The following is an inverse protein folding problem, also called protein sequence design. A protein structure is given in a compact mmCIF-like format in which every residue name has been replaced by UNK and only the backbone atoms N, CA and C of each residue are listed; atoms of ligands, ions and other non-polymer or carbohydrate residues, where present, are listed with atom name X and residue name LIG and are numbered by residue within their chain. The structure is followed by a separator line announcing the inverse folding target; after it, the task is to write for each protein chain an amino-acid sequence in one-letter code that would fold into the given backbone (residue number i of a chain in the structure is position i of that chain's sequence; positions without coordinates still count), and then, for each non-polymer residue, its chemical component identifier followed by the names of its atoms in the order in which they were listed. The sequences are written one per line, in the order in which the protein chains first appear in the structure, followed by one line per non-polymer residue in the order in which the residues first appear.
data_IF_454067291028
#
_entry.id   IF_454067291028
#
_cell.length_a   1.000
_cell.length_b   1.000
_cell.length_c   1.000
_cell.angle_alpha   90.00
_cell.angle_beta   90.00
_cell.angle_gamma   90.00
#
_symmetry.space_group_name_H-M   'P 1'
#
loop_
_entity.id
_entity.type
_entity.pdbx_description
1 polymer ?
#
# COMPACT_ATOMS: atom_id res chain seq x y z
N UNK A 1 -14.21 1.94 23.49
CA UNK A 1 -12.67 1.49 23.06
C UNK A 1 -12.04 1.52 24.43
N UNK A 2 -10.55 0.86 24.06
CA UNK A 2 -9.75 1.04 25.20
C UNK A 2 -8.98 2.03 25.15
N UNK A 3 -8.24 2.44 25.78
CA UNK A 3 -7.37 3.88 25.16
C UNK A 3 -6.08 3.51 25.12
N UNK A 4 -5.83 3.94 24.10
CA UNK A 4 -4.34 4.03 23.38
C UNK A 4 -3.35 3.35 25.02
N UNK A 5 -2.24 2.61 24.44
CA UNK A 5 -0.75 2.86 25.07
C UNK A 5 -0.15 4.06 25.25
N UNK A 6 0.04 4.91 26.00
CA UNK A 6 0.97 6.12 25.80
C UNK A 6 1.85 6.43 25.05
N UNK A 7 3.11 5.44 24.70
CA UNK A 7 3.87 4.44 23.64
C UNK A 7 3.69 4.77 22.35
N UNK A 8 2.19 3.97 22.30
CA UNK A 8 1.45 3.72 21.05
C UNK A 8 0.78 5.20 20.65
N UNK A 9 0.92 5.61 21.46
CA UNK A 9 -0.10 6.97 20.85
C UNK A 9 0.98 8.02 20.33
N UNK A 10 2.00 7.93 20.83
CA UNK A 10 2.93 9.18 20.69
C UNK A 10 4.15 8.60 19.56
N UNK A 11 3.74 7.29 19.02
CA UNK A 11 4.56 6.53 18.59
C UNK A 11 5.08 7.28 16.84
N UNK A 12 5.96 7.45 16.38
CA UNK A 12 5.86 8.10 15.02
C UNK A 12 6.16 7.30 13.92
N UNK A 13 4.94 7.13 12.87
CA UNK A 13 4.68 6.10 11.98
C UNK A 13 5.74 6.53 10.97
N UNK A 14 6.15 5.56 9.78
CA UNK A 14 6.22 5.95 8.47
C UNK A 14 5.44 4.53 7.88
N UNK A 15 4.60 5.53 7.04
CA UNK A 15 3.62 5.18 5.97
C UNK A 15 4.11 4.34 4.73
N UNK A 16 4.72 3.28 4.69
CA UNK A 16 5.49 2.69 3.88
C UNK A 16 5.14 2.16 2.60
N UNK A 17 3.65 2.32 2.23
CA UNK A 17 2.89 2.32 1.31
C UNK A 17 1.68 2.95 1.32
N UNK A 18 1.46 4.33 0.30
CA UNK A 18 -0.05 4.66 0.34
C UNK A 18 0.05 5.41 -1.10
N UNK A 19 -0.66 6.05 -1.72
CA UNK A 19 -1.40 7.00 -2.48
C UNK A 19 -1.52 8.80 -2.68
N UNK A 20 -1.58 9.16 -3.49
CA UNK A 20 -1.88 10.58 -3.26
C UNK A 20 -3.31 10.58 -2.57
N UNK A 21 -3.37 12.15 -2.46
CA UNK A 21 -5.07 12.20 -2.31
C UNK A 21 -5.82 13.42 -3.22
N UNK A 22 -7.08 13.59 -3.32
CA UNK A 22 -7.62 14.34 -3.99
C UNK A 22 -7.27 15.93 -3.68
N UNK A 23 -7.13 16.53 -4.17
CA UNK A 23 -7.59 18.13 -3.86
C UNK A 23 -8.43 18.76 -4.48
N UNK A 24 -9.74 18.04 -5.07
CA UNK A 24 -10.88 18.87 -6.08
C UNK A 24 -12.21 17.93 -4.83
N UNK A 25 -12.95 19.25 -4.60
CA UNK A 25 -13.96 18.82 -3.52
C UNK A 25 -14.91 17.84 -4.35
N UNK A 26 -15.55 16.64 -3.65
CA UNK A 26 -15.99 15.43 -4.52
C UNK A 26 -17.54 15.21 -3.42
N UNK A 27 -18.58 15.26 -4.53
CA UNK A 27 -19.61 14.88 -4.10
C UNK A 27 -19.99 12.91 -3.30
N UNK A 28 -21.31 12.95 -2.58
CA UNK A 28 -21.80 11.70 -2.48
C UNK A 28 -21.22 10.48 -3.26
N UNK A 29 -21.60 10.49 -4.21
CA UNK A 29 -21.26 9.34 -4.98
C UNK A 29 -19.98 8.92 -5.43
N UNK A 30 -18.87 10.05 -5.14
CA UNK A 30 -17.27 10.50 -5.91
C UNK A 30 -17.01 9.75 -4.37
N UNK A 31 -16.84 10.27 -3.22
CA UNK A 31 -17.10 9.80 -2.05
C UNK A 31 -17.38 8.16 -1.56
N UNK A 32 -18.08 7.73 -1.84
CA UNK A 32 -18.49 6.79 -1.37
C UNK A 32 -17.80 5.13 -2.44
N UNK A 33 -18.12 6.10 -3.77
CA UNK A 33 -16.74 5.45 -4.65
C UNK A 33 -15.30 5.18 -3.92
N UNK A 34 -14.76 6.20 -3.65
CA UNK A 34 -13.28 5.72 -2.47
C UNK A 34 -13.25 5.24 -1.08
N UNK A 35 -14.53 4.66 -0.53
CA UNK A 35 -14.50 3.61 0.66
C UNK A 35 -14.64 2.36 0.20
N UNK A 36 -14.29 2.09 -1.72
CA UNK A 36 -14.36 0.56 -1.81
C UNK A 36 -13.84 0.60 -2.86
N UNK A 37 -12.99 -0.95 -3.07
CA UNK A 37 -12.13 -1.18 -4.31
C UNK A 37 -13.06 -0.99 -5.50
N UNK A 38 -14.37 -1.67 -5.56
CA UNK A 38 -15.33 -1.82 -6.36
C UNK A 38 -15.37 -0.06 -7.35
N UNK A 39 -15.44 -0.84 -9.09
CA UNK A 39 -15.34 0.02 -9.89
C UNK A 39 -16.51 0.89 -9.59
N UNK A 40 -17.71 0.85 -8.92
CA UNK A 40 -18.76 1.56 -9.06
C UNK A 40 -19.30 1.05 -7.60
N UNK A 41 -20.13 1.72 -6.86
CA UNK A 41 -21.06 1.82 -5.62
C UNK A 41 -22.34 1.22 -6.46
N UNK A 42 -22.46 -0.39 -5.35
CA UNK A 42 -23.90 -1.09 -5.77
C UNK A 42 -25.44 -0.42 -5.92
N UNK A 43 -25.88 -0.49 -7.28
CA UNK A 43 -27.04 0.35 -7.23
C UNK A 43 -28.33 -0.79 -6.53
N UNK A 44 -27.65 -2.00 -5.93
CA UNK A 44 -28.68 -3.22 -5.46
C UNK A 44 -28.31 -2.99 -3.55
N UNK A 45 -27.38 -2.25 -3.54
CA UNK A 45 -26.83 -2.10 -2.07
C UNK A 45 -27.33 -0.74 -1.59
N UNK A 46 -27.60 -0.80 -0.42
CA UNK A 46 -27.77 0.55 0.59
C UNK A 46 -26.05 1.49 -0.11
N UNK A 47 -25.97 2.69 1.26
CA UNK A 47 -25.01 3.32 1.39
C UNK A 47 -23.86 2.67 1.63
N UNK A 48 -22.41 3.22 1.16
CA UNK A 48 -21.39 2.98 1.61
C UNK A 48 -20.84 3.26 2.97
N UNK A 49 -21.65 4.19 3.31
CA UNK A 49 -22.06 4.60 5.05
C UNK A 49 -22.75 3.37 5.61
N UNK A 50 -23.08 2.56 5.22
CA UNK A 50 -23.89 1.46 5.94
C UNK A 50 -23.06 0.17 5.62
N UNK A 51 -20.90 0.33 5.80
CA UNK A 51 -20.18 -0.48 5.98
C UNK A 51 -19.38 -0.31 7.05
N UNK A 52 -18.53 -1.52 7.19
CA UNK A 52 -17.14 -0.98 8.25
C UNK A 52 -16.42 0.09 8.61
N UNK A 53 -16.56 0.54 7.08
CA UNK A 53 -15.29 1.61 6.88
C UNK A 53 -15.81 2.59 7.01
N UNK A 54 -17.31 3.12 6.22
CA UNK A 54 -18.68 4.37 6.32
C UNK A 54 -18.72 4.40 7.69
N UNK A 55 -19.08 3.58 8.58
CA UNK A 55 -19.10 3.88 9.95
C UNK A 55 -18.30 4.02 10.86
N UNK A 56 -16.58 3.72 10.51
CA UNK A 56 -15.63 3.97 10.82
C UNK A 56 -15.34 5.68 10.50
N UNK A 57 -15.61 6.05 9.13
CA UNK A 57 -15.91 7.56 8.82
C UNK A 57 -16.56 8.38 9.94
N UNK A 58 -17.94 8.05 10.39
CA UNK A 58 -18.56 8.25 11.05
C UNK A 58 -18.15 8.53 12.38
N UNK A 59 -17.35 7.68 13.05
CA UNK A 59 -16.56 7.31 14.09
C UNK A 59 -15.79 8.12 14.48
N UNK A 60 -14.69 8.40 13.59
CA UNK A 60 -13.63 8.81 14.14
C UNK A 60 -13.56 9.92 13.29
N UNK A 61 -13.59 10.36 11.82
CA UNK A 61 -13.66 11.21 10.79
C UNK A 61 -14.35 12.82 11.44
N UNK A 62 -15.28 12.34 11.89
CA UNK A 62 -16.68 13.44 12.16
C UNK A 62 -15.73 14.24 13.29
N UNK A 63 -15.14 13.98 14.34
CA UNK A 63 -14.49 14.33 15.02
C UNK A 63 -13.52 15.53 14.68
N UNK A 64 -12.82 14.79 13.60
CA UNK A 64 -11.91 15.71 13.31
C UNK A 64 -11.91 17.08 11.82
N UNK A 65 -13.44 16.73 12.05
CA UNK A 65 -14.52 18.01 11.22
C UNK A 65 -15.15 18.78 12.12
N UNK A 66 -14.80 18.89 13.23
CA UNK A 66 -15.88 19.59 14.25
C UNK A 66 -17.41 19.46 14.53
N UNK A 67 -17.59 18.02 13.98
CA UNK A 67 -18.74 17.16 14.12
C UNK A 67 -18.52 16.39 15.20
N UNK A 68 -20.17 16.04 15.75
CA UNK A 68 -20.20 14.90 16.70
C UNK A 68 -19.50 13.92 16.67
N UNK A 69 -19.14 13.00 17.72
CA UNK A 69 -18.71 11.65 17.11
C UNK A 69 -20.18 10.51 16.74
N UNK A 70 -20.56 9.95 15.61
CA UNK A 70 -21.57 9.05 14.86
C UNK A 70 -22.31 10.31 14.15
N UNK A 71 -21.99 11.39 13.51
CA UNK A 71 -22.89 12.35 12.96
C UNK A 71 -23.78 11.74 11.81
N UNK A 72 -24.51 11.76 11.21
CA UNK A 72 -25.33 11.81 10.07
C UNK A 72 -24.47 11.71 8.66
N UNK A 73 -24.58 11.09 7.85
CA UNK A 73 -23.71 10.87 6.31
C UNK A 73 -23.54 12.12 5.53
N UNK A 74 -24.68 12.51 5.41
CA UNK A 74 -24.97 14.21 5.23
C UNK A 74 -24.81 15.02 5.93
N UNK A 75 -24.70 15.40 7.33
CA UNK A 75 -24.09 16.13 7.77
C UNK A 75 -22.39 16.37 7.55
N UNK A 76 -22.10 15.20 7.49
CA UNK A 76 -20.58 15.02 7.07
C UNK A 76 -20.08 15.07 6.34
N UNK A 77 -20.50 14.93 5.11
CA UNK A 77 -20.40 15.30 3.90
C UNK A 77 -20.65 16.82 3.46
N UNK A 78 -22.26 17.53 3.92
CA UNK A 78 -22.07 18.98 3.93
C UNK A 78 -20.35 19.34 4.27
N UNK A 79 -20.33 19.46 6.00
CA UNK A 79 -19.34 19.97 6.59
C UNK A 79 -18.19 19.63 5.60
N UNK A 80 -17.50 19.03 5.49
CA UNK A 80 -16.32 18.60 4.59
C UNK A 80 -16.33 19.25 2.79
N UNK A 81 -17.47 19.52 2.75
CA UNK A 81 -17.90 20.54 1.40
C UNK A 81 -17.49 22.01 1.88
N UNK A 82 -18.26 22.38 3.27
CA UNK A 82 -17.59 23.77 3.52
C UNK A 82 -16.42 24.11 3.94
N UNK A 83 -15.51 23.00 4.46
CA UNK A 83 -14.04 23.11 4.80
C UNK A 83 -13.33 23.26 3.48
N UNK A 84 -14.19 22.38 2.37
CA UNK A 84 -13.01 22.23 1.11
C UNK A 84 -11.78 21.42 1.38
N UNK A 85 -11.46 20.83 0.21
CA UNK A 85 -10.73 19.87 -0.03
C UNK A 85 -9.26 20.15 0.86
N UNK A 86 -8.75 21.24 0.73
CA UNK A 86 -7.55 21.20 1.05
C UNK A 86 -7.15 21.26 2.61
N UNK A 87 -8.28 22.25 3.15
CA UNK A 87 -8.35 22.38 4.50
C UNK A 87 -8.53 20.67 5.47
N UNK A 88 -9.27 20.03 4.44
CA UNK A 88 -9.69 18.39 4.90
C UNK A 88 -8.83 17.28 5.05
N UNK A 89 -7.74 17.89 3.87
CA UNK A 89 -6.43 16.98 3.94
C UNK A 89 -5.54 17.40 4.99
N UNK A 90 -5.07 18.70 4.76
CA UNK A 90 -4.03 18.95 5.82
C UNK A 90 -4.63 18.61 7.40
N UNK A 91 -5.84 18.87 7.71
CA UNK A 91 -6.43 18.48 9.29
C UNK A 91 -6.11 16.72 9.57
N UNK A 92 -6.58 15.73 8.40
CA UNK A 92 -6.53 14.62 8.31
C UNK A 92 -5.17 13.58 8.03
N UNK A 93 -4.51 14.47 7.60
CA UNK A 93 -3.00 14.19 7.24
C UNK A 93 -1.99 14.41 8.71
N UNK A 94 -1.91 15.98 8.83
CA UNK A 94 -1.11 16.32 10.24
C UNK A 94 -1.81 15.61 11.36
N UNK A 95 -2.95 14.98 10.97
CA UNK A 95 -3.61 14.27 12.35
C UNK A 95 -2.99 13.00 12.19
N UNK A 96 -2.31 12.21 11.71
CA UNK A 96 -1.65 10.89 11.81
C UNK A 96 -0.35 10.84 12.94
N UNK A 97 0.16 11.63 12.89
CA UNK A 97 1.80 11.83 13.40
C UNK A 97 2.69 10.75 12.61
N UNK A 98 2.31 10.36 11.07
CA UNK A 98 3.22 9.84 10.46
C UNK A 98 4.53 11.11 9.92
N UNK A 99 5.77 10.73 10.08
CA UNK A 99 6.79 11.14 9.93
C UNK A 99 7.26 11.49 8.19
N UNK A 100 6.93 10.04 7.52
CA UNK A 100 7.29 9.74 5.90
C UNK A 100 6.32 8.96 5.53
N UNK A 101 6.09 9.40 4.31
CA UNK A 101 4.95 8.69 3.27
C UNK A 101 5.97 8.20 2.17
N UNK A 102 5.66 7.02 1.66
CA UNK A 102 6.08 6.11 0.67
C UNK A 102 5.08 5.92 -0.61
N UNK A 103 4.77 6.63 -1.70
CA UNK A 103 3.92 6.96 -2.67
C UNK A 103 4.07 6.46 -3.50
N UNK A 104 3.84 5.14 -3.84
CA UNK A 104 3.27 4.83 -5.19
C UNK A 104 2.06 6.00 -6.11
N UNK A 105 2.92 6.75 -7.31
CA UNK A 105 2.40 7.79 -7.53
C UNK A 105 1.80 7.26 -9.47
N UNK A 106 2.55 5.84 -9.63
CA UNK A 106 1.32 5.01 -10.73
C UNK A 106 0.09 4.93 -10.35
N UNK A 107 -0.78 5.24 -9.50
CA UNK A 107 -2.36 5.10 -9.80
C UNK A 107 -2.69 6.41 -9.31
N UNK A 108 -3.53 6.50 -10.67
CA UNK A 108 -4.16 7.72 -10.66
C UNK A 108 -3.47 9.23 -11.19
N UNK A 109 -2.39 9.17 -11.87
CA UNK A 109 -1.03 10.45 -11.78
C UNK A 109 -2.10 11.36 -12.12
N UNK A 110 -2.95 11.53 -12.80
CA UNK A 110 -3.96 12.53 -13.35
C UNK A 110 -4.33 13.01 -12.43
N UNK A 111 -5.24 12.65 -11.10
CA UNK A 111 -6.36 12.68 -10.36
C UNK A 111 -5.71 13.30 -8.76
N UNK A 112 -4.96 12.61 -8.29
CA UNK A 112 -4.62 12.52 -7.41
C UNK A 112 -2.55 13.64 -7.14
N UNK A 113 -2.92 13.71 -5.87
CA UNK A 113 -1.33 14.89 -5.62
C UNK A 113 -0.23 14.14 -5.96
N UNK A 114 0.96 15.10 -7.00
CA UNK A 114 2.11 14.35 -6.67
C UNK A 114 2.78 14.62 -5.31
N UNK A 115 4.07 13.84 -5.37
CA UNK A 115 4.41 12.96 -3.93
C UNK A 115 5.25 14.72 -3.53
N UNK A 116 5.46 15.73 -4.00
CA UNK A 116 6.01 16.81 -3.11
C UNK A 116 4.74 17.84 -2.99
N UNK A 117 3.37 17.51 -3.63
CA UNK A 117 1.86 18.47 -2.95
C UNK A 117 1.25 17.59 -1.58
N UNK A 118 1.57 16.29 -1.64
CA UNK A 118 1.32 15.48 -0.68
C UNK A 118 2.00 15.79 0.62
N UNK A 119 3.55 16.02 0.18
CA UNK A 119 4.17 16.46 1.39
C UNK A 119 4.17 17.75 1.72
N UNK A 120 3.51 18.77 1.13
CA UNK A 120 3.25 20.27 1.60
C UNK A 120 2.44 19.96 2.19
N UNK A 121 0.83 19.28 2.07
CA UNK A 121 -0.15 18.79 2.75
C UNK A 121 -0.24 18.57 4.30
N UNK A 122 0.52 16.93 3.91
CA UNK A 122 1.03 16.55 5.38
C UNK A 122 1.79 17.24 6.21
N UNK A 123 2.68 17.77 6.05
CA UNK A 123 3.90 18.95 6.86
C UNK A 123 4.78 17.74 7.21
N UNK A 124 5.19 16.79 6.30
CA UNK A 124 5.74 15.45 6.48
C UNK A 124 6.86 15.32 5.37
N UNK A 125 7.71 13.93 5.73
CA UNK A 125 8.55 14.02 4.33
C UNK A 125 7.81 12.59 3.44
N UNK A 126 7.69 12.99 2.00
CA UNK A 126 6.79 11.68 1.18
C UNK A 126 7.79 11.91 0.08
N UNK A 127 8.13 10.41 -0.09
CA UNK A 127 9.18 9.81 -0.83
C UNK A 127 8.52 8.89 -1.99
N UNK A 128 9.16 8.73 -3.07
CA UNK A 128 8.63 7.97 -4.41
C UNK A 128 9.06 6.16 -4.75
N UNK A 129 7.74 6.01 -4.58
CA UNK A 129 8.04 4.55 -5.21
C UNK A 129 7.36 4.47 -6.77
N UNK A 130 8.05 3.85 -7.44
CA UNK A 130 8.25 3.54 -8.27
C UNK A 130 7.43 2.59 -9.14
N UNK A 131 6.15 2.51 -9.69
CA UNK A 131 5.40 0.99 -10.34
C UNK A 131 6.06 1.27 -11.36
N UNK A 132 6.21 -0.22 -11.38
CA UNK A 132 6.94 -0.68 -12.56
C UNK A 132 6.20 -1.00 -13.90
N UNK A 133 5.38 -1.49 -14.12
CA UNK A 133 4.00 -1.90 -14.81
C UNK A 133 3.86 -0.42 -15.29
N UNK A 134 3.54 0.52 -14.83
CA UNK A 134 3.98 2.14 -15.60
C UNK A 134 4.64 2.20 -16.85
N UNK A 135 5.98 2.19 -15.68
CA UNK A 135 7.15 2.62 -16.82
C UNK A 135 7.25 1.99 -17.80
N UNK A 136 6.63 0.77 -18.09
CA UNK A 136 6.62 -0.46 -19.03
C UNK A 136 5.25 0.33 -20.09
N UNK A 137 4.53 0.65 -19.68
CA UNK A 137 3.46 1.14 -20.24
C UNK A 137 3.47 2.58 -20.83
N UNK A 138 4.35 3.48 -20.34
CA UNK A 138 4.66 4.29 -20.82
C UNK A 138 5.74 4.38 -22.18
N UNK A 139 6.63 3.35 -21.99
CA UNK A 139 8.04 3.19 -22.94
C UNK A 139 7.51 2.53 -23.72
N UNK A 140 5.86 1.60 -23.56
CA UNK A 140 6.39 0.93 -24.82
C UNK A 140 5.79 1.05 -26.36
N UNK A 141 4.70 2.31 -26.25
CA UNK A 141 4.50 3.28 -27.43
C UNK A 141 5.53 4.08 -28.09
N UNK A 142 6.55 3.72 -27.51
CA UNK A 142 7.80 4.54 -28.01
C UNK A 142 8.78 3.82 -28.85
N UNK A 143 8.91 2.23 -28.51
CA UNK A 143 10.33 1.77 -28.51
C UNK A 143 9.72 0.66 -29.59
N UNK A 144 10.60 -0.56 -29.62
CA UNK A 144 10.59 -2.25 -30.34
C UNK A 144 10.77 -2.76 -30.26
N UNK A 145 10.37 -4.04 -29.95
CA UNK A 145 10.37 -5.65 -29.17
C UNK A 145 11.77 -5.31 -28.89
N UNK A 146 13.07 -4.83 -29.58
CA UNK A 146 14.01 -5.33 -29.37
C UNK A 146 14.53 -3.91 -28.73
N UNK A 147 14.08 -3.25 -28.30
CA UNK A 147 14.31 -1.73 -27.46
C UNK A 147 14.32 -2.02 -26.23
N UNK A 148 13.20 -2.77 -26.35
CA UNK A 148 11.60 -2.63 -25.11
C UNK A 148 13.08 -2.74 -23.91
N UNK A 149 13.38 -3.42 -23.27
CA UNK A 149 14.72 -3.64 -22.71
C UNK A 149 15.43 -2.80 -22.01
N UNK A 150 16.24 -2.35 -22.92
CA UNK A 150 16.94 -0.95 -22.83
C UNK A 150 16.31 0.24 -22.68
N UNK A 151 15.10 0.03 -23.11
CA UNK A 151 14.51 1.68 -23.15
C UNK A 151 13.77 1.66 -21.70
N UNK A 152 13.38 0.41 -21.38
CA UNK A 152 12.36 0.19 -20.38
C UNK A 152 13.78 0.17 -18.99
N UNK A 153 14.74 0.05 -18.80
CA UNK A 153 15.68 -0.31 -17.88
C UNK A 153 16.40 1.71 -17.78
N UNK A 154 16.47 2.76 -19.01
CA UNK A 154 16.67 3.78 -19.18
C UNK A 154 15.33 4.89 -18.81
N UNK A 155 14.52 4.02 -18.79
CA UNK A 155 13.49 5.16 -18.22
C UNK A 155 13.02 4.85 -16.03
N UNK A 156 13.40 3.45 -15.87
CA UNK A 156 13.53 3.22 -14.88
C UNK A 156 14.96 3.82 -14.01
N UNK A 157 15.79 4.02 -14.98
CA UNK A 157 16.93 4.57 -14.03
C UNK A 157 16.54 6.00 -14.04
N UNK A 158 16.03 6.60 -14.70
CA UNK A 158 15.62 8.10 -14.67
C UNK A 158 14.21 8.21 -13.48
N UNK A 159 13.45 7.32 -13.70
CA UNK A 159 12.53 7.56 -12.10
C UNK A 159 12.96 6.98 -10.93
N UNK A 160 13.84 6.61 -10.95
CA UNK A 160 14.59 5.72 -9.46
C UNK A 160 15.70 6.53 -8.90
N UNK A 161 16.00 7.50 -9.84
CA UNK A 161 16.94 8.69 -9.30
C UNK A 161 16.72 9.16 -7.89
N UNK A 162 15.60 9.33 -7.35
CA UNK A 162 15.37 9.55 -6.01
C UNK A 162 14.04 9.24 -5.25
N UNK A 163 13.65 8.16 -6.64
CA UNK A 163 12.91 6.85 -5.71
C UNK A 163 13.66 5.96 -4.13
N UNK A 164 12.96 5.44 -3.67
CA UNK A 164 13.29 4.74 -2.19
C UNK A 164 12.95 3.23 -2.37
N UNK A 165 12.02 3.11 -3.52
CA UNK A 165 11.90 1.92 -3.89
C UNK A 165 11.06 1.51 -5.11
N UNK A 166 10.26 0.03 -5.24
CA UNK A 166 9.98 0.12 -6.61
C UNK A 166 8.53 -0.59 -6.17
N UNK A 167 7.43 -1.00 -6.96
CA UNK A 167 6.53 -1.38 -6.79
C UNK A 167 6.26 -2.27 -8.00
N UNK A 168 5.98 -3.49 -7.70
CA UNK A 168 4.79 -4.60 -8.99
C UNK A 168 3.48 -4.63 -8.45
N UNK A 169 2.45 -4.47 -9.39
CA UNK A 169 1.08 -4.85 -9.64
C UNK A 169 1.05 -6.23 -10.48
N UNK A 170 1.62 -7.10 -10.31
CA UNK A 170 1.32 -8.65 -11.43
C UNK A 170 0.23 -8.97 -10.51
N UNK A 171 0.13 -8.82 -9.45
CA UNK A 171 -1.49 -9.46 -8.81
C UNK A 171 -2.82 -9.27 -9.68
N UNK A 172 -2.79 -7.75 -9.87
CA UNK A 172 -4.05 -7.54 -10.94
C UNK A 172 -3.90 -7.95 -12.13
N UNK A 173 -2.84 -8.28 -12.87
CA UNK A 173 -2.17 -8.66 -14.46
C UNK A 173 -2.29 -10.14 -14.85
N UNK A 174 -1.46 -10.80 -14.17
CA UNK A 174 -1.21 -11.92 -14.18
C UNK A 174 -1.19 -12.76 -13.04
N UNK A 175 -1.72 -12.13 -11.79
CA UNK A 175 -1.14 -13.32 -10.62
C UNK A 175 0.33 -13.35 -10.13
N UNK A 176 0.02 -13.75 -8.51
CA UNK A 176 1.58 -13.88 -7.91
C UNK A 176 2.12 -15.11 -8.47
N UNK A 177 1.63 -15.87 -9.26
CA UNK A 177 2.55 -17.59 -10.07
C UNK A 177 3.54 -16.57 -10.81
N UNK A 178 4.68 -16.10 -10.35
CA UNK A 178 5.84 -15.74 -11.26
C UNK A 178 6.77 -17.05 -11.25
N UNK A 179 7.10 -16.93 -12.57
CA UNK A 179 8.72 -17.87 -11.92
C UNK A 179 9.46 -17.04 -11.72
N UNK A 180 10.59 -17.98 -11.04
CA UNK A 180 11.68 -17.27 -10.20
C UNK A 180 12.87 -16.97 -11.06
N UNK A 181 12.84 -17.48 -11.97
CA UNK A 181 14.16 -17.41 -13.39
C UNK A 181 14.51 -15.74 -13.41
N UNK A 182 15.76 -15.73 -14.04
CA UNK A 182 15.44 -14.24 -14.84
C UNK A 182 15.02 -15.01 -16.61
N UNK A 183 14.29 -14.08 -16.83
CA UNK A 183 13.73 -13.96 -18.60
C UNK A 183 15.05 -13.91 -19.12
N UNK A 184 15.51 -14.61 -20.25
CA UNK A 184 16.44 -14.81 -21.14
C UNK A 184 16.11 -13.48 -22.22
N UNK A 185 17.31 -12.66 -22.81
CA UNK A 185 16.84 -11.62 -23.45
C UNK A 185 15.80 -11.74 -24.62
N UNK A 186 15.83 -12.65 -25.31
CA UNK A 186 14.67 -13.33 -26.41
C UNK A 186 13.65 -13.55 -25.95
N UNK A 187 13.42 -13.74 -24.64
CA UNK A 187 11.48 -14.15 -23.93
C UNK A 187 11.41 -12.70 -24.12
N UNK A 188 12.15 -11.78 -23.40
CA UNK A 188 11.91 -10.67 -22.61
C UNK A 188 11.31 -9.64 -24.50
N UNK A 189 12.30 -9.98 -25.51
CA UNK A 189 12.12 -9.25 -27.02
C UNK A 189 10.79 -9.95 -27.72
N UNK A 190 10.22 -11.35 -27.57
CA UNK A 190 9.27 -12.06 -28.02
C UNK A 190 7.89 -11.67 -26.96
N UNK A 191 8.39 -11.39 -26.06
CA UNK A 191 6.88 -11.12 -25.46
C UNK A 191 6.78 -9.40 -25.43
N UNK A 192 7.28 -8.51 -25.70
CA UNK A 192 7.18 -7.16 -25.68
C UNK A 192 6.79 -7.44 -27.33
N UNK A 193 7.22 -8.06 -28.36
CA UNK A 193 6.76 -8.24 -29.45
C UNK A 193 5.39 -8.63 -29.56
N UNK A 194 4.80 -9.40 -28.51
CA UNK A 194 3.49 -9.67 -28.51
C UNK A 194 2.59 -8.63 -27.92
N UNK A 195 3.41 -7.96 -27.12
CA UNK A 195 2.11 -6.43 -26.44
C UNK A 195 1.80 -5.71 -27.50
N UNK A 196 3.05 -5.10 -28.18
CA UNK A 196 3.26 -4.46 -29.38
C UNK A 196 1.70 -4.67 -30.57
N UNK A 197 2.08 -6.18 -30.93
CA UNK A 197 1.03 -6.59 -32.04
C UNK A 197 -0.31 -6.45 -31.50
N UNK A 198 -0.99 -6.37 -29.84
CA UNK A 198 -1.48 -6.33 -29.60
C UNK A 198 -2.37 -5.16 -29.66
N UNK A 199 -1.35 -3.91 -29.16
CA UNK A 199 -1.87 -2.97 -29.55
C UNK A 199 -2.12 -1.97 -30.52
N UNK A 200 -1.18 -2.57 -31.65
CA UNK A 200 -1.35 -2.29 -32.88
C UNK A 200 -3.04 -2.77 -33.33
N UNK A 201 -3.16 -3.73 -32.63
CA UNK A 201 -4.16 -4.28 -33.25
C UNK A 201 -5.92 -3.82 -32.45
N UNK A 202 -4.99 -2.55 -31.83
CA UNK A 202 -6.32 -1.81 -30.89
C UNK A 202 -6.92 -2.47 -29.26
N UNK A 203 -5.99 -2.96 -28.67
CA UNK A 203 -6.15 -3.47 -27.31
C UNK A 203 -5.29 -1.99 -26.69
N UNK A 204 -6.02 -1.83 -25.55
CA UNK A 204 -5.61 -1.06 -24.68
C UNK A 204 -3.90 -1.35 -24.07
N UNK A 205 -3.15 -0.32 -24.13
CA UNK A 205 -2.09 -0.51 -23.37
C UNK A 205 -2.25 -0.90 -21.98
N UNK A 206 -2.18 -1.63 -21.59
CA UNK A 206 -1.97 -2.52 -20.32
C UNK A 206 -1.48 -4.10 -20.54
N UNK A 207 -0.07 -3.69 -19.72
CA UNK A 207 0.82 -5.16 -19.45
C UNK A 207 0.05 -6.22 -18.95
N UNK A 208 0.31 -7.59 -19.44
CA UNK A 208 -0.32 -8.72 -19.00
C UNK A 208 0.22 -9.70 -19.52
N UNK A 209 1.67 -9.70 -19.56
CA UNK A 209 2.53 -11.09 -19.60
C UNK A 209 3.70 -10.73 -18.71
N UNK A 210 3.54 -12.89 -17.73
CA UNK A 210 4.49 -13.28 -16.76
C UNK A 210 5.88 -12.75 -17.45
N UNK A 211 6.48 -13.02 -18.30
CA UNK A 211 8.03 -12.65 -18.99
C UNK A 211 8.20 -10.90 -18.86
N UNK A 212 7.60 -10.39 -19.31
CA UNK A 212 7.69 -8.76 -18.99
C UNK A 212 7.46 -9.17 -17.60
N UNK A 213 6.39 -8.63 -16.62
CA UNK A 213 6.42 -8.67 -15.19
C UNK A 213 7.80 -9.27 -14.83
N UNK A 214 8.06 -10.55 -14.84
CA UNK A 214 9.51 -10.82 -14.17
C UNK A 214 10.64 -10.53 -14.39
N UNK A 215 10.63 -9.59 -16.10
CA UNK A 215 11.78 -9.12 -16.47
C UNK A 215 11.92 -7.66 -15.58
N UNK A 216 10.68 -7.04 -15.54
CA UNK A 216 10.74 -5.82 -14.45
C UNK A 216 10.89 -5.46 -13.08
N UNK A 217 10.49 -7.08 -12.15
CA UNK A 217 10.77 -6.78 -10.89
C UNK A 217 12.46 -7.19 -10.95
N UNK A 218 12.87 -7.93 -11.42
CA UNK A 218 14.78 -8.62 -11.44
C UNK A 218 15.21 -7.26 -12.23
N UNK A 219 14.80 -6.24 -12.87
CA UNK A 219 15.44 -4.55 -13.22
C UNK A 219 15.41 -3.52 -11.90
N UNK A 220 14.40 -3.91 -11.16
CA UNK A 220 14.27 -3.46 -9.79
C UNK A 220 14.96 -3.85 -8.65
N UNK A 221 15.37 -4.88 -8.97
CA UNK A 221 16.39 -6.16 -7.94
C UNK A 221 17.80 -5.22 -7.97
N UNK A 222 18.27 -5.46 -9.63
CA UNK A 222 19.41 -5.27 -9.68
C UNK A 222 19.37 -3.52 -9.48
N UNK A 223 18.44 -2.77 -9.30
CA UNK A 223 18.94 -1.40 -8.35
C UNK A 223 19.09 -1.20 -7.38
N UNK A 224 18.84 -2.42 -6.45
CA UNK A 224 19.01 -2.69 -5.29
C UNK A 224 17.95 -1.40 -4.42
N UNK A 225 16.83 -1.68 -4.62
CA UNK A 225 15.97 -1.06 -4.29
C UNK A 225 14.60 -2.60 -3.44
N UNK A 226 14.19 -1.97 -2.66
CA UNK A 226 13.15 -2.68 -2.09
C UNK A 226 11.83 -2.82 -2.97
N UNK A 227 11.51 -3.52 -3.22
CA UNK A 227 10.17 -4.37 -3.72
C UNK A 227 9.31 -4.97 -3.62
N UNK A 228 8.26 -3.85 -3.40
CA UNK A 228 6.86 -3.87 -3.07
C UNK A 228 6.03 -4.77 -4.52
N UNK A 229 4.95 -5.69 -3.30
CA UNK A 229 4.34 -6.64 -4.14
C UNK A 229 2.38 -6.13 -3.68
N UNK A 230 1.81 -5.63 -4.21
CA UNK A 230 0.24 -6.11 -4.22
C UNK A 230 -0.14 -7.50 -3.75
N UNK A 231 -0.64 -7.75 -2.80
CA UNK A 231 -1.16 -9.02 -2.34
C UNK A 231 -2.57 -9.07 -1.80
N UNK A 232 -3.28 -10.18 -2.56
CA UNK A 232 -4.71 -10.27 -1.77
C UNK A 232 -5.96 -9.41 -2.32
N UNK A 233 -6.28 -8.42 -1.60
CA UNK A 233 -7.43 -7.68 -1.79
C UNK A 233 -7.42 -6.53 -2.81
N UNK A 234 -8.20 -6.41 -3.35
CA UNK A 234 -7.92 -5.34 -4.48
C UNK A 234 -9.58 -5.35 -5.27
N UNK A 235 -9.75 -4.93 -6.38
CA UNK A 235 -10.95 -4.63 -7.51
C UNK A 235 -11.80 -5.82 -7.41
N UNK A 236 -12.45 -5.64 -8.62
CA UNK A 236 -13.20 -6.90 -9.62
C UNK A 236 -11.90 -7.16 -10.93
N UNK A 237 -11.00 -6.03 -11.39
CA UNK A 237 -10.10 -6.35 -12.29
C UNK A 237 -9.07 -7.56 -11.92
N UNK A 238 -9.09 -7.90 -10.15
CA UNK A 238 -8.22 -8.82 -9.69
C UNK A 238 -8.86 -10.18 -9.36
N UNK A 239 -8.13 -11.33 -9.96
CA UNK A 239 -7.67 -12.83 -9.62
C UNK A 239 -7.98 -12.91 -8.09
N UNK A 240 -8.54 -12.84 -7.39
CA UNK A 240 -8.27 -12.95 -6.15
C UNK A 240 -7.39 -14.50 -6.06
N UNK A 241 -7.88 -15.27 -5.97
CA UNK A 241 -7.38 -16.71 -5.73
C UNK A 241 -6.34 -16.78 -6.50
N UNK A 242 -5.39 -16.16 -7.37
CA UNK A 242 -4.30 -15.93 -7.97
C UNK A 242 -3.52 -15.13 -7.40
N UNK A 243 -3.93 -14.39 -6.21
CA UNK A 243 -2.88 -13.18 -5.45
C UNK A 243 -2.80 -14.01 -4.04
N UNK A 244 -3.08 -14.89 -3.94
CA UNK A 244 -2.66 -15.91 -2.70
C UNK A 244 -0.92 -15.68 -2.55
N UNK A 245 -0.12 -15.12 -1.64
CA UNK A 245 1.32 -14.71 -1.67
C UNK A 245 2.19 -15.76 -1.75
N UNK A 246 1.77 -17.10 -1.23
CA UNK A 246 2.43 -18.39 -1.41
C UNK A 246 2.80 -19.09 -2.75
N UNK A 247 2.35 -18.54 -3.83
CA UNK A 247 2.22 -18.63 -5.17
C UNK A 247 3.79 -17.69 -5.52
N UNK A 248 4.25 -16.69 -4.73
CA UNK A 248 5.60 -16.01 -4.75
C UNK A 248 6.53 -17.08 -4.32
N UNK A 249 6.35 -18.04 -3.88
CA UNK A 249 7.54 -19.03 -3.01
C UNK A 249 8.51 -18.60 -4.32
N UNK A 250 8.36 -19.31 -5.96
CA UNK A 250 9.32 -19.75 -6.33
C UNK A 250 10.43 -18.22 -6.30
N UNK A 251 9.78 -17.39 -6.63
CA UNK A 251 10.57 -15.79 -7.15
C UNK A 251 11.16 -15.29 -5.71
N UNK A 252 10.69 -15.80 -4.45
CA UNK A 252 10.77 -15.26 -3.34
C UNK A 252 12.47 -16.30 -2.95
N UNK A 253 12.47 -17.88 -3.58
CA UNK A 253 13.67 -18.12 -3.42
C UNK A 253 14.73 -17.98 -4.46
N UNK A 254 14.64 -17.38 -5.66
CA UNK A 254 15.75 -16.94 -6.32
C UNK A 254 16.02 -15.50 -6.32
N UNK A 255 15.52 -14.88 -5.17
CA UNK A 255 15.77 -13.26 -4.78
C UNK A 255 16.30 -13.16 -3.55
N UNK A 256 16.19 -14.73 -3.15
CA UNK A 256 17.35 -14.42 -1.82
C UNK A 256 18.38 -14.30 -1.29
N UNK A 257 19.51 -14.35 -2.36
CA UNK A 257 21.09 -13.95 -1.98
C UNK A 257 21.02 -12.38 -3.21
N UNK A 258 20.41 -12.02 -3.23
CA UNK A 258 20.31 -10.52 -3.76
C UNK A 258 20.52 -9.46 -2.73
N UNK A 259 20.05 -9.98 -1.26
CA UNK A 259 19.92 -8.64 -1.12
C UNK A 259 18.65 -7.80 -0.47
N UNK A 260 18.27 -8.24 -1.41
CA UNK A 260 17.06 -7.02 -1.24
C UNK A 260 15.52 -7.09 -0.68
N UNK A 261 15.31 -6.60 0.08
CA UNK A 261 13.96 -6.48 0.46
C UNK A 261 12.25 -6.53 -0.02
N UNK A 262 11.78 -7.68 -0.05
CA UNK A 262 10.63 -7.70 -0.64
C UNK A 262 9.53 -7.52 0.26
N UNK A 263 8.61 -7.03 -0.05
CA UNK A 263 7.53 -6.46 0.43
C UNK A 263 6.01 -6.81 -0.15
N UNK A 264 5.34 -7.54 0.95
CA UNK A 264 4.06 -8.28 0.67
C UNK A 264 3.24 -7.64 1.12
N UNK A 265 2.53 -6.47 0.46
CA UNK A 265 1.35 -5.38 0.45
C UNK A 265 0.02 -5.74 0.32
N UNK A 266 -0.66 -5.66 1.86
CA UNK A 266 -2.08 -5.86 2.17
C UNK A 266 -2.29 -6.82 2.61
N UNK A 267 -2.28 -7.78 1.76
CA UNK A 267 -1.93 -9.46 2.33
C UNK A 267 -3.36 -9.57 2.72
N UNK A 268 -4.26 -9.54 3.23
CA UNK A 268 -5.84 -9.62 3.05
C UNK A 268 -6.67 -10.47 2.11
N UNK A 269 -6.97 -11.31 1.93
CA UNK A 269 -7.80 -12.23 3.49
C UNK A 269 -6.54 -13.46 3.62
N UNK A 270 -5.63 -13.49 3.17
CA UNK A 270 -3.95 -14.22 2.97
C UNK A 270 -2.95 -14.05 4.20
N UNK A 271 -3.38 -13.15 5.00
CA UNK A 271 -2.13 -11.95 5.60
C UNK A 271 -1.48 -13.32 6.49
N UNK A 272 -1.67 -14.32 7.35
CA UNK A 272 -1.32 -15.54 7.88
C UNK A 272 -0.20 -16.35 6.72
N UNK A 273 -0.60 -16.08 5.43
CA UNK A 273 0.34 -17.12 4.80
C UNK A 273 1.53 -15.94 4.34
N UNK A 274 1.10 -14.41 3.96
CA UNK A 274 2.33 -13.03 4.13
C UNK A 274 3.28 -13.68 5.51
N UNK A 275 2.54 -14.15 6.56
CA UNK A 275 3.32 -13.65 7.90
C UNK A 275 3.92 -15.09 7.94
N UNK A 276 3.93 -16.20 7.59
CA UNK A 276 4.31 -17.81 7.43
C UNK A 276 5.81 -17.44 6.42
N UNK A 277 5.96 -16.64 5.45
CA UNK A 277 6.77 -16.62 3.94
C UNK A 277 7.52 -15.22 4.72
N UNK A 278 6.89 -14.12 5.82
CA UNK A 278 8.04 -13.22 6.62
C UNK A 278 9.06 -13.93 7.60
N UNK A 279 8.43 -15.20 7.88
CA UNK A 279 8.83 -16.35 8.89
C UNK A 279 10.02 -16.87 7.99
N UNK A 280 9.73 -17.61 7.36
CA UNK A 280 11.05 -18.14 7.12
C UNK A 280 11.71 -17.70 5.68
N UNK A 281 11.48 -16.70 5.17
CA UNK A 281 12.34 -16.06 4.16
C UNK A 281 12.92 -14.91 4.91
N UNK A 282 14.45 -14.74 4.93
CA UNK A 282 15.10 -13.73 6.06
C UNK A 282 14.71 -12.16 5.14
N UNK A 283 14.77 -11.96 4.00
CA UNK A 283 14.12 -10.81 3.25
C UNK A 283 13.17 -10.36 2.60
N UNK A 284 12.21 -10.89 3.26
CA UNK A 284 10.57 -10.91 2.82
C UNK A 284 9.95 -10.16 4.31
N UNK A 285 9.16 -8.93 4.13
CA UNK A 285 8.45 -8.16 4.77
C UNK A 285 7.07 -8.09 4.47
N UNK A 286 5.89 -7.87 5.85
CA UNK A 286 4.12 -7.66 5.91
C UNK A 286 4.05 -6.59 6.16
N UNK A 287 2.91 -6.01 5.51
CA UNK A 287 2.08 -5.46 6.29
C UNK A 287 0.70 -5.65 6.14
N UNK A 288 -0.44 -5.06 6.76
CA UNK A 288 -1.84 -5.17 6.35
C UNK A 288 -2.57 -4.00 6.21
N UNK A 289 -2.27 -3.02 5.46
CA UNK A 289 -3.34 -1.83 4.86
C UNK A 289 -3.87 -2.11 3.99
N UNK A 290 -4.59 -1.00 3.67
CA UNK A 290 -5.88 -1.32 3.08
C UNK A 290 -7.10 -1.76 3.64
N UNK A 291 -6.69 -3.50 4.58
CA UNK A 291 -7.56 -4.21 5.10
C UNK A 291 -8.21 -3.41 6.48
N UNK A 292 -6.88 -2.43 7.09
CA UNK A 292 -7.25 -1.67 8.32
C UNK A 292 -8.67 -0.86 8.35
N UNK A 293 -7.90 0.26 7.15
CA UNK A 293 -9.19 1.22 7.09
C UNK A 293 -10.59 0.34 7.24
N UNK A 294 -10.37 -1.00 5.57
CA UNK A 294 -11.84 -1.07 5.65
C UNK A 294 -12.74 -2.18 6.21
N UNK A 295 -11.38 -2.87 7.28
CA UNK A 295 -12.29 -3.64 8.54
C UNK A 295 -12.83 -2.85 10.05
N UNK A 296 -12.55 -1.47 9.76
CA UNK A 296 -13.03 -0.65 11.15
C UNK A 296 -12.58 -1.18 11.80
N UNK A 297 -13.59 -1.48 13.29
CA UNK A 297 -13.35 -1.90 14.32
C UNK A 297 -13.12 -3.85 14.64
N UNK A 298 -12.76 -4.38 13.00
CA UNK A 298 -12.53 -5.37 13.11
C UNK A 298 -10.99 -5.59 12.98
N UNK A 299 -10.71 -4.51 12.34
CA UNK A 299 -8.85 -4.13 11.65
C UNK A 299 -7.63 -4.71 13.31
N UNK A 300 -8.58 -4.64 14.51
CA UNK A 300 -7.59 -5.17 15.42
C UNK A 300 -7.08 -6.95 15.38
N UNK A 301 -8.28 -7.53 15.09
CA UNK A 301 -8.43 -8.88 14.93
C UNK A 301 -7.25 -9.48 13.59
N UNK A 302 -6.70 -8.71 12.56
CA UNK A 302 -6.00 -9.08 11.41
C UNK A 302 -4.91 -8.95 11.72
N UNK A 303 -4.71 -7.40 12.56
CA UNK A 303 -3.21 -7.47 13.14
C UNK A 303 -2.81 -8.13 14.23
N UNK A 304 -3.46 -8.86 14.96
CA UNK A 304 -2.95 -9.97 16.33
C UNK A 304 -3.05 -11.24 15.02
N UNK A 305 -3.99 -11.54 14.14
CA UNK A 305 -3.44 -13.08 13.15
C UNK A 305 -2.79 -12.66 12.85
N UNK A 306 -1.94 -11.57 12.20
CA UNK A 306 -0.83 -11.55 11.16
C UNK A 306 0.41 -11.78 12.58
N UNK A 307 0.55 -11.08 13.37
CA UNK A 307 1.25 -11.10 14.58
C UNK A 307 1.32 -12.82 15.23
N UNK A 308 0.53 -13.96 14.97
CA UNK A 308 0.72 -14.98 15.30
C UNK A 308 2.25 -15.46 15.20
N UNK A 309 2.53 -15.20 13.99
CA UNK A 309 4.18 -15.49 12.90
C UNK A 309 4.82 -14.60 12.44
N UNK A 310 4.19 -13.68 11.95
CA UNK A 310 5.07 -12.61 11.62
C UNK A 310 6.23 -12.17 12.33
N UNK A 311 7.43 -12.39 12.24
CA UNK A 311 8.60 -11.71 13.04
C UNK A 311 8.13 -9.92 13.04
N UNK A 312 8.30 -9.22 14.44
CA UNK A 312 8.21 -7.97 14.88
C UNK A 312 9.24 -7.02 13.83
N UNK A 313 10.36 -7.47 13.37
CA UNK A 313 11.03 -6.95 12.70
C UNK A 313 11.01 -7.20 11.04
N UNK A 314 10.26 -7.32 10.73
CA UNK A 314 9.79 -7.89 9.70
C UNK A 314 7.90 -7.13 9.08
N UNK A 315 7.15 -6.85 10.51
CA UNK A 315 5.95 -6.27 10.08
C UNK A 315 6.08 -4.84 9.96
N UNK A 316 5.55 -4.76 8.75
CA UNK A 316 5.76 -2.28 8.76
C UNK A 316 4.28 -1.73 8.85
N UNK A 317 4.07 -0.63 8.86
CA UNK A 317 3.19 -0.27 9.07
C UNK A 317 2.66 0.47 8.06
N UNK A 318 1.80 0.49 7.07
CA UNK A 318 1.02 0.79 5.78
C UNK A 318 -0.34 1.31 6.02
N UNK A 319 -0.93 2.59 5.44
CA UNK A 319 -2.63 2.77 5.31
C UNK A 319 -3.22 2.11 3.99
N UNK A 320 -2.36 2.30 2.60
CA UNK A 320 -2.61 1.59 1.13
C UNK A 320 -3.91 3.03 1.34
N UNK A 321 -3.73 3.88 1.36
CA UNK A 321 -5.02 5.41 1.38
C UNK A 321 -4.41 5.82 0.11
N UNK A 322 -5.78 6.03 -0.49
CA UNK A 322 -5.84 7.13 -2.01
C UNK A 322 -6.59 7.87 -1.51
N UNK A 323 -6.94 8.83 -2.38
CA UNK A 323 -8.02 9.75 -2.46
C UNK A 323 -8.75 10.33 -1.32
N UNK A 324 -8.94 10.28 -0.30
CA UNK A 324 -9.82 10.54 0.90
C UNK A 324 -8.06 10.04 1.92
N UNK A 325 -8.33 11.60 2.41
CA UNK A 325 -7.47 11.72 3.42
C UNK A 325 -8.17 11.33 4.85
N UNK A 326 -9.60 11.13 4.97
CA UNK A 326 -10.25 10.31 5.39
C UNK A 326 -9.27 8.86 6.25
N UNK A 327 -8.73 7.69 4.57
CA UNK A 327 -8.45 6.72 4.94
C UNK A 327 -6.90 6.71 5.66
N UNK A 328 -6.28 7.81 5.17
CA UNK A 328 -5.26 8.02 6.29
C UNK A 328 -4.97 8.18 7.43
N UNK A 329 -6.28 8.64 8.17
CA UNK A 329 -6.73 8.76 9.21
C UNK A 329 -6.81 7.42 10.34
N UNK A 330 -7.83 6.91 9.49
CA UNK A 330 -8.47 5.53 9.42
C UNK A 330 -7.91 4.49 9.73
N UNK A 331 -6.78 4.25 8.93
CA UNK A 331 -5.78 3.30 9.02
C UNK A 331 -4.73 3.58 9.95
N UNK A 332 -4.37 4.44 10.23
CA UNK A 332 -3.63 4.79 11.46
C UNK A 332 -4.10 5.03 12.67
N UNK A 333 -5.25 5.13 12.94
CA UNK A 333 -5.99 4.95 14.28
C UNK A 333 -6.42 3.63 14.98
N UNK A 334 -6.78 2.87 13.34
CA UNK A 334 -6.95 1.30 13.45
C UNK A 334 -5.89 0.26 13.51
N UNK A 335 -5.06 0.63 12.80
CA UNK A 335 -3.30 0.00 13.51
C UNK A 335 -2.75 0.62 15.37
N UNK A 336 -2.29 1.27 15.61
CA UNK A 336 -2.57 2.16 17.07
C UNK A 336 -3.24 1.14 17.44
N UNK A 337 -4.54 1.16 17.38
CA UNK A 337 -5.12 0.38 18.43
C UNK A 337 -5.65 -0.67 18.50
N UNK A 338 -4.80 -1.46 17.25
CA UNK A 338 -4.76 -3.31 16.99
C UNK A 338 -3.39 -3.47 18.10
N UNK A 339 -2.39 -2.31 17.48
CA UNK A 339 -0.99 -2.36 18.12
C UNK A 339 -1.07 -2.58 19.74
N UNK A 340 -2.06 -1.65 20.10
CA UNK A 340 -2.17 -1.25 21.72
C UNK A 340 -2.94 -2.52 22.59
N UNK A 341 -3.68 -2.95 21.61
CA UNK A 341 -4.66 -4.37 22.05
C UNK A 341 -3.96 -5.12 22.17
N UNK A 342 -3.26 -5.76 21.06
CA UNK A 342 -1.83 -6.75 21.34
C UNK A 342 -1.24 -6.78 22.24
N UNK A 343 -0.34 -5.52 22.54
CA UNK A 343 0.63 -5.33 23.36
C UNK A 343 -0.28 -5.15 24.67
N UNK A 344 -1.26 -4.79 24.55
CA UNK A 344 -1.97 -4.67 26.29
C UNK A 344 -2.04 -6.12 26.97
N UNK A 345 -2.91 -6.91 25.85
CA UNK A 345 -2.98 -8.52 26.23
C UNK A 345 -1.70 -9.43 26.51
N UNK A 346 -0.59 -8.75 25.25
CA UNK A 346 0.42 -9.93 26.07
C UNK A 346 1.08 -9.52 27.44
N UNK A 347 1.12 -7.94 27.73
CA UNK A 347 1.71 -7.61 29.24
C UNK A 347 0.68 -7.98 30.24
N UNK A 348 -1.00 -8.03 30.06
CA UNK A 348 -1.29 -8.90 31.07
C UNK A 348 -1.81 -10.06 30.88
N UNK A 349 -1.10 -10.88 30.37
CA UNK A 349 -0.55 -12.30 30.18
C UNK A 349 0.81 -12.78 30.79
N UNK A 350 2.05 -11.89 31.03
CA UNK A 350 3.02 -11.59 31.62
C UNK A 350 3.79 -12.21 30.79
N UNK A 351 3.15 -12.24 29.16
CA UNK A 351 4.22 -13.02 27.80
C UNK A 351 5.27 -12.14 27.16
N UNK A 352 5.35 -10.72 27.25
CA UNK A 352 6.39 -9.46 27.30
C UNK A 352 6.60 -8.78 28.57
N UNK A 353 7.60 -8.22 28.44
CA UNK A 353 7.85 -6.75 29.68
C UNK A 353 7.59 -5.53 28.90
N UNK A 354 7.28 -4.51 29.89
CA UNK A 354 7.00 -3.42 29.61
C UNK A 354 8.27 -2.44 27.76
N UNK A 355 9.48 -3.11 28.63
CA UNK A 355 10.65 -2.31 27.60
C UNK A 355 10.50 -3.59 26.33
N UNK A 356 10.11 -4.52 26.33
CA UNK A 356 9.89 -5.54 25.08
C UNK A 356 8.35 -4.85 24.12
N UNK A 357 7.74 -4.28 24.73
CA UNK A 357 6.64 -3.73 24.28
C UNK A 357 6.56 -2.44 23.71
N UNK A 358 7.46 -1.93 24.32
CA UNK A 358 7.47 -0.07 23.59
C UNK A 358 8.82 -0.60 22.20
N UNK A 359 10.10 -1.51 22.57
CA UNK A 359 10.65 -2.18 21.76
C UNK A 359 10.02 -2.23 20.11
N UNK A 360 8.66 -2.80 20.49
CA UNK A 360 8.34 -4.24 19.53
C UNK A 360 7.23 -2.98 18.68
N UNK A 361 6.75 -2.32 19.19
CA UNK A 361 6.01 -0.22 18.73
C UNK A 361 6.45 -0.12 18.06
N UNK A 362 7.84 0.29 18.42
CA UNK A 362 9.38 1.24 17.43
C UNK A 362 9.29 0.53 16.19
N UNK A 363 9.56 -0.88 16.36
CA UNK A 363 10.12 -1.67 15.29
C UNK A 363 8.76 -1.60 14.18
N UNK A 364 7.28 -2.05 14.50
CA UNK A 364 6.25 -2.06 13.12
C UNK A 364 5.97 -0.71 12.85
N UNK A 365 6.21 0.63 13.99
CA UNK A 365 6.02 1.53 13.55
C UNK A 365 7.00 2.58 12.97
N UNK A 366 8.22 2.52 12.80
CA UNK A 366 9.08 3.17 11.77
C UNK A 366 10.56 2.94 11.70
N UNK A 367 10.87 1.87 12.72
CA UNK A 367 12.48 1.48 12.84
C UNK A 367 12.31 0.54 11.71
N UNK A 368 11.65 -0.53 11.46
CA UNK A 368 11.60 -1.34 10.23
C UNK A 368 11.82 -1.11 8.88
N UNK A 369 10.70 0.26 8.62
CA UNK A 369 10.92 0.89 7.39
C UNK A 369 11.86 1.57 6.89
N UNK A 370 12.29 2.71 8.46
CA UNK A 370 13.59 3.58 8.05
C UNK A 370 14.36 2.69 7.84
N UNK A 371 14.96 1.52 8.58
CA UNK A 371 16.08 0.62 7.95
C UNK A 371 15.87 0.04 6.41
N UNK A 372 14.66 -0.27 6.17
CA UNK A 372 14.39 -0.97 4.68
C UNK A 372 14.67 -0.42 3.49
N UNK A 373 14.45 0.84 4.09
CA UNK A 373 14.00 2.20 3.03
C UNK A 373 15.43 3.07 2.84
N UNK A 374 15.98 2.86 4.02
CA UNK A 374 17.73 3.96 4.37
C UNK A 374 17.08 5.45 4.18
N UNK A 375 15.83 5.61 4.93
CA UNK A 375 15.18 6.86 5.52
C UNK A 375 15.75 7.99 6.03
N UNK A 376 16.88 7.30 7.01
CA UNK A 376 17.75 8.42 7.72
C UNK A 376 18.52 9.46 6.90
N UNK A 377 17.44 10.43 7.92
CA UNK A 377 18.36 11.82 7.86
C UNK A 377 19.25 12.30 7.16
N UNK A 378 19.47 13.44 5.96
CA UNK A 378 20.35 14.05 5.64
C UNK A 378 20.12 15.33 6.88
#
# INVERSE_FOLDING_TARGET
MTDLLDFVADLPLVDHHCHGVRTGGVDRDGFERMLTEADTVSPLGTSLFDSLIGLSVRERCAPVLDLPKHAPADDYLARRAELGAAEVNRRFLRGTGSTDYLLDGGFLPESLTTTKEFAELADARAHDIVRLEQVAEDVIGGTSAAGFADDFAAELDRRTTTAVGVKSIAAYRVGLELSGERPAPHEVEAAAGRWLRRIEAGEPVRLADEVLHRHLIWAGIDRRLPVQFHVGYGDSDVDLHRCDPLRLTGLLRATRDTGVPILLLHNYPFHRNAAYLAQVFEHVFVDVGLITHNAGFRAPAILAETLELAPFGKLLFSTDAFGLAELYHLGTALFRQGLSDFLRAALAADALSEVDAVRLAHLAGHENAARIYRLERK
#
